data_IF_574746608667
#
_entry.id   IF_574746608667
#
_cell.length_a   1.000
_cell.length_b   1.000
_cell.length_c   1.000
_cell.angle_alpha   90.00
_cell.angle_beta   90.00
_cell.angle_gamma   90.00
#
_symmetry.space_group_name_H-M   'P 1'
#
loop_
_entity.id
_entity.type
_entity.pdbx_description
1 polymer ?
#
# COMPACT_ATOMS: atom_id res chain seq x y z
N UNK A 1 0.07 31.39 -64.66
CA UNK A 1 -0.54 31.96 -63.90
C UNK A 1 -1.21 31.64 -62.59
N UNK A 2 -0.91 31.71 -61.85
CA UNK A 2 -1.57 30.93 -60.38
C UNK A 2 -2.18 29.46 -59.95
N UNK A 3 -1.95 28.92 -58.78
CA UNK A 3 -1.45 29.49 -57.37
C UNK A 3 -1.55 28.32 -56.63
N UNK A 4 -0.74 27.95 -55.60
CA UNK A 4 -0.88 27.64 -54.26
C UNK A 4 -1.71 26.26 -54.22
N UNK A 5 -0.73 24.90 -53.40
CA UNK A 5 -1.65 23.68 -53.15
C UNK A 5 -0.97 23.33 -51.91
N UNK A 6 -1.18 24.41 -50.73
CA UNK A 6 -1.08 23.48 -49.46
C UNK A 6 0.04 22.41 -49.05
N UNK A 7 0.70 23.26 -47.91
CA UNK A 7 1.52 22.16 -47.25
C UNK A 7 0.88 21.81 -45.87
N UNK A 8 0.32 20.58 -46.04
CA UNK A 8 -0.69 19.51 -45.32
C UNK A 8 0.37 19.28 -44.08
N UNK A 9 0.33 20.03 -42.96
CA UNK A 9 1.46 20.14 -41.32
C UNK A 9 1.48 18.26 -41.44
N UNK A 10 2.77 18.24 -41.05
CA UNK A 10 3.26 16.62 -40.56
C UNK A 10 3.02 17.31 -39.21
N UNK A 11 1.26 16.33 -38.65
CA UNK A 11 1.57 15.79 -37.16
C UNK A 11 2.21 14.52 -36.73
N UNK A 12 3.18 14.70 -36.22
CA UNK A 12 4.08 14.17 -35.50
C UNK A 12 3.36 13.79 -33.98
N UNK A 13 2.16 13.32 -34.27
CA UNK A 13 1.90 13.35 -32.65
C UNK A 13 1.95 11.65 -32.50
N UNK A 14 3.66 11.45 -31.77
CA UNK A 14 4.26 10.28 -30.61
C UNK A 14 3.48 10.46 -29.27
N UNK A 15 2.30 9.93 -29.08
CA UNK A 15 1.41 9.66 -27.84
C UNK A 15 2.06 8.35 -27.20
N UNK A 16 3.24 8.17 -27.14
CA UNK A 16 3.86 6.93 -26.38
C UNK A 16 3.95 7.52 -24.97
N UNK A 17 2.43 7.41 -24.37
CA UNK A 17 2.33 7.68 -22.86
C UNK A 17 2.37 5.81 -22.26
N UNK A 18 3.26 5.22 -22.59
CA UNK A 18 3.15 3.75 -21.51
C UNK A 18 3.22 4.28 -20.10
N UNK A 19 2.39 3.69 -19.11
CA UNK A 19 2.27 3.09 -18.21
C UNK A 19 3.67 2.60 -18.12
N UNK A 20 4.41 3.32 -17.33
CA UNK A 20 6.18 2.54 -16.46
C UNK A 20 5.92 2.15 -15.60
N UNK A 21 5.75 0.84 -15.62
CA UNK A 21 5.73 -0.03 -14.26
C UNK A 21 7.11 0.01 -13.92
N UNK A 22 7.71 0.32 -12.98
CA UNK A 22 8.48 0.69 -12.44
C UNK A 22 9.13 -1.19 -12.60
N UNK A 23 10.39 -2.05 -12.74
CA UNK A 23 11.06 -2.87 -13.18
C UNK A 23 10.49 -3.37 -11.59
N UNK A 24 10.29 -4.35 -11.44
CA UNK A 24 10.21 -5.35 -10.25
C UNK A 24 11.39 -5.15 -9.62
N UNK A 25 12.26 -4.94 -8.47
CA UNK A 25 13.19 -5.04 -8.17
C UNK A 25 14.04 -6.53 -7.78
N UNK A 26 14.95 -6.88 -7.67
CA UNK A 26 15.40 -8.17 -7.73
C UNK A 26 14.46 -8.56 -5.86
N UNK A 27 14.40 -10.21 -6.11
CA UNK A 27 14.14 -10.80 -4.93
C UNK A 27 15.19 -10.66 -3.70
N UNK A 28 15.00 -9.47 -2.35
CA UNK A 28 15.92 -9.66 -1.54
C UNK A 28 16.24 -7.55 -1.45
N UNK A 29 15.89 -6.96 -2.53
CA UNK A 29 16.19 -5.36 -3.00
C UNK A 29 15.28 -4.92 -1.97
N UNK A 30 14.09 -5.41 -1.67
CA UNK A 30 12.94 -4.38 -1.28
C UNK A 30 12.31 -5.44 0.91
N UNK A 31 11.88 -4.35 1.59
CA UNK A 31 11.19 -5.21 2.28
C UNK A 31 9.86 -6.01 2.17
N UNK A 32 10.13 -7.47 2.52
CA UNK A 32 8.89 -8.30 1.74
C UNK A 32 8.54 -8.86 3.40
N UNK A 33 6.97 -8.93 3.11
CA UNK A 33 5.98 -9.25 3.94
C UNK A 33 6.34 -11.08 3.76
N UNK A 34 6.65 -12.13 4.78
CA UNK A 34 6.71 -13.35 4.46
C UNK A 34 5.48 -13.90 4.98
N UNK A 35 4.73 -13.34 5.98
CA UNK A 35 3.84 -14.21 6.91
C UNK A 35 2.94 -12.82 7.07
N UNK A 36 1.72 -13.25 6.84
CA UNK A 36 0.82 -12.42 7.55
C UNK A 36 -0.50 -13.15 7.67
N UNK A 37 -1.12 -13.25 9.15
CA UNK A 37 -2.05 -14.05 9.43
C UNK A 37 -2.65 -13.29 10.66
N UNK A 38 -4.54 -13.50 10.07
CA UNK A 38 -5.50 -13.13 11.41
C UNK A 38 -5.91 -13.97 11.76
N UNK A 39 -6.15 -14.70 13.24
CA UNK A 39 -6.95 -15.98 13.53
C UNK A 39 -8.45 -15.65 13.35
N UNK A 40 -8.81 -15.26 12.67
CA UNK A 40 -10.03 -14.70 12.60
C UNK A 40 -10.62 -14.71 10.81
N UNK A 41 -11.32 -14.99 10.09
CA UNK A 41 -11.71 -14.79 9.13
C UNK A 41 -12.78 -13.20 9.08
N UNK A 42 -12.93 -13.19 9.94
CA UNK A 42 -14.24 -11.97 10.17
C UNK A 42 -13.95 -11.29 11.65
N UNK A 43 -13.61 -10.20 11.89
CA UNK A 43 -13.51 -9.84 13.18
C UNK A 43 -14.95 -8.97 13.49
N UNK A 44 -15.32 -8.86 14.58
CA UNK A 44 -16.81 -8.39 14.73
C UNK A 44 -16.68 -6.88 15.50
N UNK A 45 -17.00 -5.96 15.23
CA UNK A 45 -17.20 -4.68 15.48
C UNK A 45 -16.80 -4.91 16.91
N UNK A 46 -16.14 -3.85 17.82
CA UNK A 46 -15.96 -3.70 19.10
C UNK A 46 -14.89 -4.96 19.30
N UNK A 47 -14.56 -5.86 18.88
CA UNK A 47 -13.68 -6.60 18.99
C UNK A 47 -11.80 -6.08 18.89
N UNK A 48 -10.89 -6.66 19.87
CA UNK A 48 -9.59 -6.28 19.65
C UNK A 48 -8.84 -7.57 18.39
N UNK A 49 -8.60 -6.66 17.33
CA UNK A 49 -8.00 -7.77 16.66
C UNK A 49 -6.12 -7.74 16.87
N UNK A 50 -5.73 -8.96 16.62
CA UNK A 50 -4.09 -9.52 16.45
C UNK A 50 -3.91 -9.93 15.45
N UNK A 51 -3.36 -9.05 14.36
CA UNK A 51 -2.79 -9.30 12.88
C UNK A 51 -1.42 -9.85 13.14
N UNK A 52 -1.09 -11.24 13.24
CA UNK A 52 0.39 -11.37 13.15
C UNK A 52 1.21 -11.17 11.65
N UNK A 53 2.49 -10.40 12.03
CA UNK A 53 2.85 -10.34 11.27
C UNK A 53 4.74 -11.19 10.99
N UNK A 54 5.29 -10.80 10.23
CA UNK A 54 6.59 -11.57 9.49
C UNK A 54 7.35 -10.57 8.31
N UNK A 55 8.02 -9.94 8.50
CA UNK A 55 8.60 -9.43 7.15
C UNK A 55 10.10 -9.33 7.82
N UNK A 56 10.80 -9.52 6.22
CA UNK A 56 12.45 -9.35 6.28
C UNK A 56 12.65 -8.45 5.00
N UNK A 57 13.42 -7.86 5.42
CA UNK A 57 14.66 -6.75 4.47
C UNK A 57 16.43 -7.13 4.81
N UNK A 58 16.76 -7.58 3.71
CA UNK A 58 18.06 -7.89 4.10
C UNK A 58 19.11 -6.70 4.29
N UNK A 59 18.45 -5.30 3.56
CA UNK A 59 19.09 -4.32 3.42
C UNK A 59 18.85 -3.45 4.60
N UNK A 60 18.04 -3.47 5.47
CA UNK A 60 17.51 -2.93 7.12
C UNK A 60 16.91 -1.49 6.43
N UNK A 61 16.38 -1.17 5.18
CA UNK A 61 15.87 -0.19 5.12
C UNK A 61 14.42 -0.55 5.13
N UNK A 62 14.02 -1.82 5.64
CA UNK A 62 12.47 -1.53 6.18
C UNK A 62 12.29 -0.56 7.70
N UNK A 63 11.60 0.90 7.09
CA UNK A 63 11.91 1.87 8.45
C UNK A 63 10.14 1.81 8.64
N UNK A 64 8.96 1.52 8.02
CA UNK A 64 7.86 1.68 8.12
C UNK A 64 6.82 1.24 7.97
N UNK A 65 5.87 0.19 8.34
CA UNK A 65 4.59 -0.43 7.98
C UNK A 65 3.37 0.52 7.84
N UNK A 66 2.84 0.50 6.52
CA UNK A 66 1.85 0.95 6.11
C UNK A 66 0.32 -0.28 6.22
N UNK A 67 -0.62 0.48 7.31
CA UNK A 67 -1.65 -0.51 7.57
C UNK A 67 -3.16 0.55 6.76
N UNK A 68 -3.49 -0.63 6.10
CA UNK A 68 -4.68 -0.31 5.31
C UNK A 68 -6.33 -1.00 5.73
N UNK A 69 -7.36 -0.34 5.87
CA UNK A 69 -8.44 -1.39 6.30
C UNK A 69 -9.75 -0.83 5.06
N UNK A 70 -10.01 -2.03 5.00
CA UNK A 70 -11.44 -1.63 4.29
C UNK A 70 -12.44 -2.09 5.04
N UNK A 71 -13.44 -1.76 5.57
CA UNK A 71 -14.39 -2.08 6.20
C UNK A 71 -15.27 -1.97 5.21
N UNK A 72 -16.57 -3.11 5.01
CA UNK A 72 -17.17 -3.62 4.32
C UNK A 72 -18.83 -2.76 4.82
N UNK A 73 -19.50 -1.67 3.85
CA UNK A 73 -20.52 -0.87 4.52
C UNK A 73 -19.93 0.65 5.44
N UNK A 74 -18.79 0.51 5.42
CA UNK A 74 -18.33 2.10 5.90
C UNK A 74 -17.07 2.42 4.98
N UNK A 75 -16.24 1.59 4.19
CA UNK A 75 -15.31 2.21 3.53
C UNK A 75 -14.12 2.21 3.95
N UNK A 76 -13.06 3.43 3.24
CA UNK A 76 -11.56 3.23 3.56
C UNK A 76 -11.10 3.98 5.07
N UNK A 77 -11.03 3.09 6.03
CA UNK A 77 -9.58 4.03 6.84
C UNK A 77 -8.82 4.26 5.98
N UNK A 78 -8.20 5.92 6.74
CA UNK A 78 -6.87 6.48 6.47
C UNK A 78 -5.65 5.60 7.15
N UNK A 79 -4.77 5.73 5.71
CA UNK A 79 -3.47 4.70 6.18
C UNK A 79 -2.93 4.93 7.50
N UNK A 80 -2.70 4.00 8.20
CA UNK A 80 -1.69 4.00 9.22
C UNK A 80 -0.01 3.76 9.64
N UNK A 81 0.34 4.54 9.53
CA UNK A 81 2.07 4.32 9.46
C UNK A 81 3.16 3.92 11.37
N UNK A 82 3.39 2.76 11.22
CA UNK A 82 4.05 2.21 12.05
C UNK A 82 5.48 2.36 11.96
N UNK A 83 5.95 3.41 12.19
CA UNK A 83 7.80 3.29 12.31
C UNK A 83 8.28 2.42 13.14
N UNK A 84 9.57 1.77 12.76
CA UNK A 84 9.87 0.35 13.37
C UNK A 84 11.16 1.07 13.63
N UNK A 85 11.65 0.29 15.08
CA UNK A 85 12.82 0.64 15.35
C UNK A 85 13.98 0.33 15.15
N UNK A 86 15.48 0.71 14.81
CA UNK A 86 16.57 -0.18 14.15
C UNK A 86 16.34 -1.33 14.23
N UNK A 87 16.16 -2.07 15.40
CA UNK A 87 16.65 -3.50 15.85
C UNK A 87 15.84 -4.58 14.81
N UNK A 88 14.39 -3.81 14.26
CA UNK A 88 13.41 -5.01 13.42
C UNK A 88 13.47 -4.41 11.97
N UNK A 89 14.56 -2.94 11.30
CA UNK A 89 14.31 -2.82 10.17
C UNK A 89 14.82 -3.95 9.40
N UNK A 90 15.66 -4.79 9.60
CA UNK A 90 16.44 -6.15 9.03
C UNK A 90 15.31 -7.46 8.93
N UNK A 91 14.93 -7.54 10.03
CA UNK A 91 13.41 -8.35 10.57
C UNK A 91 12.49 -8.06 11.34
N UNK A 92 11.09 -8.27 11.30
CA UNK A 92 10.40 -8.30 11.77
C UNK A 92 9.23 -9.09 12.32
N UNK A 93 9.11 -9.51 13.32
CA UNK A 93 8.46 -10.97 13.71
C UNK A 93 7.12 -10.02 15.11
N UNK A 94 5.91 -10.38 14.89
CA UNK A 94 5.21 -9.83 15.94
C UNK A 94 3.62 -9.84 15.48
N UNK A 95 2.89 -8.66 16.42
CA UNK A 95 1.12 -8.34 16.02
C UNK A 95 1.18 -7.22 16.17
N UNK A 96 0.59 -6.48 14.88
CA UNK A 96 -0.02 -5.86 14.67
C UNK A 96 -1.40 -5.46 15.87
N UNK A 97 -2.26 -4.73 16.74
CA UNK A 97 -2.90 -4.74 17.12
C UNK A 97 -3.98 -3.62 16.58
N UNK A 98 -5.03 -4.01 15.69
CA UNK A 98 -5.98 -3.05 15.65
C UNK A 98 -7.39 -3.29 16.77
N UNK A 99 -8.18 -1.81 17.11
CA UNK A 99 -8.75 -1.90 18.16
C UNK A 99 -10.08 -1.60 17.34
N UNK A 100 -11.36 -2.39 17.49
CA UNK A 100 -12.27 -1.97 15.93
C UNK A 100 -13.26 -1.19 16.91
N UNK A 101 -13.11 -0.83 18.30
CA UNK A 101 -14.48 0.41 18.53
C UNK A 101 -13.38 1.72 18.48
N UNK A 102 -14.51 2.72 18.36
CA UNK A 102 -14.49 4.16 18.42
C UNK A 102 -14.89 4.80 19.69
N UNK A 103 -13.96 5.42 20.52
CA UNK A 103 -15.22 6.44 21.39
C UNK A 103 -16.08 7.52 20.62
N UNK A 104 -15.95 7.55 19.08
CA UNK A 104 -16.65 8.18 18.39
C UNK A 104 -17.94 7.31 18.04
N UNK A 105 -17.77 6.23 18.16
CA UNK A 105 -19.00 5.13 17.52
C UNK A 105 -20.48 5.67 17.44
N UNK A 106 -20.99 6.01 18.63
CA UNK A 106 -22.07 6.96 18.73
C UNK A 106 -22.33 7.98 17.77
N UNK A 107 -21.11 8.52 17.31
CA UNK A 107 -21.61 9.72 16.15
C UNK A 107 -21.17 8.98 15.06
N UNK A 108 -21.30 7.54 14.30
CA UNK A 108 -21.06 6.72 12.93
C UNK A 108 -22.48 6.42 12.74
N UNK A 109 -22.98 6.65 11.75
CA UNK A 109 -24.35 6.72 11.51
C UNK A 109 -24.64 5.13 11.22
#
# INVERSE_FOLDING_TARGET
MKKSLWFFGLFLFIAIQGCVSLPASPPGTKPTITHAFMNMERGRYGSILKIYIEADDPKGYMFRIATVVDQVGYGHYPTDWIYLKPQYQHHLIGYLQWNTFSYHASWMP
#
